data_IF_286434762418
#
_entry.id   IF_286434762418
#
_cell.length_a   1.000
_cell.length_b   1.000
_cell.length_c   1.000
_cell.angle_alpha   90.00
_cell.angle_beta   90.00
_cell.angle_gamma   90.00
#
_symmetry.space_group_name_H-M   'P 1'
#
loop_
_entity.id
_entity.type
_entity.pdbx_description
1 polymer ?
#
# COMPACT_ATOMS: atom_id res chain seq x y z
N UNK A 1 5.42 -7.44 2.43
CA UNK A 1 5.42 -7.31 4.06
C UNK A 1 4.67 -8.51 4.49
N UNK A 2 4.82 -9.16 5.13
CA UNK A 2 3.90 -10.53 6.08
C UNK A 2 2.42 -9.87 6.38
N UNK A 3 1.47 -10.59 6.03
CA UNK A 3 0.06 -10.16 6.24
C UNK A 3 -0.19 -9.79 8.22
N UNK A 4 0.59 -10.40 8.63
CA UNK A 4 0.70 -10.53 10.25
C UNK A 4 1.27 -8.81 11.12
N UNK A 5 1.89 -8.45 9.67
CA UNK A 5 3.05 -7.03 10.19
C UNK A 5 2.30 -5.83 10.28
N UNK A 6 1.65 -5.17 11.41
CA UNK A 6 1.21 -4.16 11.75
C UNK A 6 1.61 -2.84 11.20
N UNK A 7 1.48 -2.38 10.15
CA UNK A 7 2.14 -1.61 9.33
C UNK A 7 1.58 -1.22 8.00
N UNK A 8 1.58 0.50 7.81
CA UNK A 8 1.33 0.79 6.36
C UNK A 8 2.89 1.34 5.77
N UNK A 9 2.74 0.34 4.43
CA UNK A 9 3.83 1.05 3.44
C UNK A 9 3.86 1.76 2.92
N UNK A 10 4.58 2.65 2.44
CA UNK A 10 4.25 3.53 1.73
C UNK A 10 5.67 3.99 0.31
N UNK A 11 4.98 4.00 -0.65
CA UNK A 11 6.16 3.17 -2.03
C UNK A 11 5.79 4.58 -3.15
N UNK A 12 6.98 5.33 -3.19
CA UNK A 12 6.72 5.98 -4.59
C UNK A 12 6.88 5.25 -5.99
N UNK A 13 5.97 5.76 -6.56
CA UNK A 13 5.60 5.61 -8.56
C UNK A 13 6.58 6.55 -8.86
N UNK A 14 7.78 5.75 -9.32
CA UNK A 14 8.17 6.78 -10.77
C UNK A 14 9.22 7.96 -9.88
N UNK A 15 9.71 7.82 -8.97
CA UNK A 15 10.16 9.44 -7.75
C UNK A 15 11.60 9.77 -9.01
N UNK A 16 11.44 10.95 -9.30
CA UNK A 16 12.18 11.93 -9.99
C UNK A 16 13.76 12.22 -9.25
N UNK A 17 13.68 11.51 -7.92
CA UNK A 17 15.05 11.42 -7.13
C UNK A 17 15.39 10.14 -6.70
N UNK A 18 16.74 9.34 -7.05
CA UNK A 18 17.14 8.09 -6.88
C UNK A 18 17.64 7.78 -5.26
N UNK A 19 17.23 8.68 -4.25
CA UNK A 19 17.65 8.47 -2.94
C UNK A 19 15.82 7.86 -2.29
N UNK A 20 15.08 7.95 -2.98
CA UNK A 20 13.63 7.36 -2.65
C UNK A 20 13.90 6.54 -2.21
N UNK A 21 13.43 5.62 -0.82
CA UNK A 21 13.18 4.27 -0.50
C UNK A 21 11.63 4.02 0.22
N UNK A 22 10.94 2.48 -0.13
CA UNK A 22 10.16 2.48 0.60
C UNK A 22 9.99 2.74 1.99
N UNK A 23 9.17 3.25 2.56
CA UNK A 23 8.72 3.96 4.03
C UNK A 23 7.78 2.75 4.39
N UNK A 24 8.32 2.08 5.64
CA UNK A 24 7.50 1.39 6.45
C UNK A 24 7.26 2.47 7.98
N UNK A 25 5.85 2.49 8.18
CA UNK A 25 5.40 3.56 9.60
C UNK A 25 4.46 2.03 10.18
N UNK A 26 4.31 2.54 11.32
CA UNK A 26 3.31 1.81 12.32
C UNK A 26 1.85 1.62 12.16
N UNK A 27 0.92 0.64 11.82
CA UNK A 27 -0.18 0.54 11.45
C UNK A 27 -0.97 1.87 11.76
N UNK A 28 -1.37 1.99 13.05
CA UNK A 28 -1.55 2.92 14.05
C UNK A 28 -1.43 4.66 13.11
N UNK A 29 -0.13 4.50 12.23
CA UNK A 29 -0.05 5.91 11.76
C UNK A 29 -1.37 6.54 11.35
N UNK A 30 -1.37 8.22 11.19
CA UNK A 30 -1.81 9.03 10.34
C UNK A 30 -1.04 9.46 9.32
N UNK A 31 -1.19 9.34 8.00
CA UNK A 31 -0.27 9.80 7.20
C UNK A 31 -1.33 10.82 6.33
N UNK A 32 -0.54 11.87 5.90
CA UNK A 32 -1.26 13.33 5.48
C UNK A 32 -0.61 13.71 3.74
N UNK A 33 -1.09 13.55 3.08
CA UNK A 33 -0.42 14.00 1.59
C UNK A 33 -0.89 15.35 1.35
N UNK A 34 0.07 16.18 1.18
CA UNK A 34 -0.25 17.28 0.16
C UNK A 34 0.16 17.51 -1.20
N UNK A 35 -0.71 18.17 -2.09
CA UNK A 35 -0.46 18.23 -3.00
C UNK A 35 0.08 19.88 -3.41
N UNK A 36 1.72 20.12 -3.11
CA UNK A 36 2.09 21.11 -3.64
C UNK A 36 1.99 21.60 -5.01
N UNK A 37 2.28 21.32 -6.30
CA UNK A 37 1.98 21.73 -7.51
C UNK A 37 1.55 20.74 -7.95
N UNK A 38 1.04 20.86 -8.88
CA UNK A 38 0.06 19.88 -10.03
C UNK A 38 -1.11 20.66 -10.51
N UNK A 39 -0.55 20.70 -11.87
CA UNK A 39 -1.52 21.46 -13.00
C UNK A 39 -2.96 20.94 -13.17
N UNK A 40 -3.11 19.67 -12.97
CA UNK A 40 -4.55 18.61 -13.06
C UNK A 40 -5.06 17.65 -11.77
N UNK A 41 -4.20 18.36 -10.42
CA UNK A 41 -4.41 17.44 -9.39
C UNK A 41 -3.88 16.20 -9.35
N UNK A 42 -4.73 15.55 -8.72
CA UNK A 42 -4.25 14.24 -8.31
C UNK A 42 -5.46 13.19 -8.45
N UNK A 43 -5.37 12.30 -8.39
CA UNK A 43 -6.32 10.87 -8.54
C UNK A 43 -6.06 9.92 -7.54
N UNK A 44 -6.56 9.74 -6.70
CA UNK A 44 -6.64 8.27 -5.55
C UNK A 44 -7.85 7.56 -5.84
N UNK A 45 -6.98 6.54 -5.85
CA UNK A 45 -7.39 5.19 -6.06
C UNK A 45 -7.77 4.08 -5.21
N UNK A 46 -8.65 3.19 -4.70
CA UNK A 46 -8.82 2.18 -3.86
C UNK A 46 -8.88 0.78 -4.76
N UNK A 47 -7.84 0.08 -4.32
CA UNK A 47 -7.62 -1.26 -4.52
C UNK A 47 -8.19 -1.47 -6.42
N UNK A 48 -7.86 -0.50 -6.96
CA UNK A 48 -8.10 -0.56 -8.70
C UNK A 48 -9.36 -0.39 -9.26
N UNK A 49 -10.42 -0.29 -8.09
CA UNK A 49 -12.63 -0.17 -8.11
C UNK A 49 -12.77 0.84 -8.30
N UNK A 50 -12.59 2.09 -7.37
CA UNK A 50 -12.89 2.98 -7.12
C UNK A 50 -12.02 4.56 -6.88
N UNK A 51 -12.48 5.55 -7.67
CA UNK A 51 -11.01 7.09 -7.86
C UNK A 51 -11.65 7.84 -7.06
N UNK A 52 -11.22 9.17 -6.93
CA UNK A 52 -11.51 9.95 -6.60
C UNK A 52 -10.50 11.21 -6.84
N UNK A 53 -11.13 12.62 -7.72
CA UNK A 53 -10.16 13.46 -8.17
C UNK A 53 -10.14 14.62 -7.23
N UNK A 54 -8.50 14.75 -7.23
CA UNK A 54 -8.42 15.80 -5.48
C UNK A 54 -7.77 16.99 -6.44
N UNK A 55 -8.07 18.11 -5.76
CA UNK A 55 -7.64 19.54 -6.58
C UNK A 55 -6.96 20.03 -5.15
N UNK A 56 -6.02 21.06 -6.02
CA UNK A 56 -5.05 21.62 -5.15
C UNK A 56 -6.00 22.12 -3.84
N UNK A 57 -4.89 22.26 -2.81
CA UNK A 57 -5.42 22.91 -1.38
C UNK A 57 -6.70 21.84 -0.83
N UNK A 58 -6.80 20.37 -1.09
CA UNK A 58 -7.13 19.19 -0.39
C UNK A 58 -6.19 18.55 0.37
N UNK A 59 -6.33 18.38 1.47
CA UNK A 59 -5.44 17.24 1.95
C UNK A 59 -6.38 15.68 2.01
N UNK A 60 -5.18 14.87 1.77
CA UNK A 60 -5.44 13.30 1.62
C UNK A 60 -4.75 12.53 2.81
N UNK A 61 -5.78 11.96 3.92
CA UNK A 61 -5.30 11.24 5.38
C UNK A 61 -5.65 10.30 5.33
N UNK A 62 -4.60 9.39 5.11
CA UNK A 62 -4.65 7.87 5.73
C UNK A 62 -4.23 7.18 6.58
N UNK A 63 -5.16 6.40 7.24
CA UNK A 63 -5.14 5.72 8.71
C UNK A 63 -5.65 4.60 8.31
N UNK A 64 -5.56 3.46 9.32
CA UNK A 64 -5.89 2.52 9.41
C UNK A 64 -7.10 2.51 10.31
N UNK A 65 -8.39 1.76 9.51
CA UNK A 65 -9.78 1.87 9.55
C UNK A 65 -9.83 1.03 10.59
N UNK A 66 -10.79 1.25 11.78
CA UNK A 66 -10.99 0.56 12.89
C UNK A 66 -11.52 -0.84 12.78
N UNK A 67 -12.10 -1.28 11.84
CA UNK A 67 -12.95 -2.07 11.38
C UNK A 67 -11.61 -3.22 10.41
N UNK A 68 -11.26 -4.41 10.90
CA UNK A 68 -10.58 -5.03 10.29
C UNK A 68 -11.35 -6.52 9.43
N UNK A 69 -10.99 -7.04 8.75
CA UNK A 69 -11.55 -8.05 7.78
C UNK A 69 -11.07 -9.53 7.98
N UNK A 70 -11.92 -9.89 8.58
CA UNK A 70 -11.61 -11.74 9.13
C UNK A 70 -11.95 -13.06 8.21
N UNK A 71 -10.32 -13.18 7.45
CA UNK A 71 -10.48 -14.29 6.07
C UNK A 71 -10.08 -15.47 7.10
N UNK A 72 -10.91 -16.71 6.45
CA UNK A 72 -10.66 -18.09 6.45
C UNK A 72 -9.75 -18.82 5.58
N UNK A 73 -8.83 -19.25 6.21
CA UNK A 73 -7.87 -20.17 5.38
C UNK A 73 -8.11 -21.62 6.02
N UNK A 74 -7.79 -22.48 4.90
CA UNK A 74 -7.97 -24.12 4.57
C UNK A 74 -6.90 -24.46 5.68
N UNK A 75 -7.24 -25.51 6.57
CA UNK A 75 -6.34 -26.07 7.75
C UNK A 75 -4.81 -26.45 7.36
N UNK A 76 -4.67 -26.49 5.99
CA UNK A 76 -2.96 -26.81 5.45
C UNK A 76 -2.75 -25.34 4.49
N UNK A 77 -3.01 -24.16 5.12
CA UNK A 77 -2.53 -22.94 4.23
C UNK A 77 -1.49 -22.43 5.14
N UNK A 78 -0.33 -22.30 3.89
CA UNK A 78 1.17 -21.59 4.39
C UNK A 78 0.68 -20.92 3.34
N UNK A 79 1.29 -19.38 3.96
CA UNK A 79 1.47 -18.05 3.50
C UNK A 79 2.40 -18.23 2.42
N UNK A 80 3.82 -18.43 2.99
CA UNK A 80 4.98 -18.76 2.03
C UNK A 80 5.20 -19.27 0.77
N UNK A 81 4.45 -21.01 1.22
CA UNK A 81 4.55 -21.61 -0.09
C UNK A 81 3.37 -20.83 -1.20
N UNK A 82 2.53 -20.09 -0.94
CA UNK A 82 1.52 -19.45 -2.01
C UNK A 82 2.07 -18.21 -2.27
N UNK A 83 3.20 -17.38 -1.58
CA UNK A 83 4.33 -16.58 -2.29
C UNK A 83 5.18 -16.96 -3.20
N UNK A 84 5.99 -18.02 -2.46
CA UNK A 84 6.79 -18.95 -3.34
C UNK A 84 6.43 -18.84 -5.24
N UNK A 85 4.94 -19.79 -4.69
CA UNK A 85 4.47 -20.32 -5.92
C UNK A 85 4.06 -19.20 -6.89
N UNK A 86 3.57 -18.33 -6.57
CA UNK A 86 2.90 -17.16 -7.60
C UNK A 86 4.17 -16.03 -7.92
N UNK A 87 4.97 -16.08 -7.19
CA UNK A 87 6.44 -15.29 -7.78
C UNK A 87 7.61 -15.68 -8.17
N UNK A 88 7.14 -17.19 -8.25
CA UNK A 88 7.88 -18.43 -9.11
C UNK A 88 9.61 -18.14 -8.21
N UNK A 89 9.68 -17.94 -6.72
CA UNK A 89 10.77 -17.53 -5.89
C UNK A 89 11.16 -19.47 -5.40
N UNK A 90 12.68 -19.50 -5.73
CA UNK A 90 13.57 -20.63 -5.17
C UNK A 90 12.95 -22.12 -6.69
N UNK A 91 12.52 -21.76 -7.52
CA UNK A 91 12.62 -22.61 -8.79
C UNK A 91 13.97 -22.68 -8.86
N UNK A 92 14.53 -24.19 -8.88
CA UNK A 92 15.80 -24.73 -9.84
C UNK A 92 15.26 -24.48 -11.26
N UNK A 93 15.84 -23.66 -12.00
CA UNK A 93 15.63 -23.56 -13.80
C UNK A 93 16.38 -25.46 -14.07
#
# INVERSE_FOLDING_TARGET
MHPGVDAIGVVSICPHTMSHRPLLVPGESEIMVHIKESGKGAIVSFDGQTSVAITMGQDIRIHQHKRVIHLLHPKNYDYFEIIRSKLHWGAKL
#
